data_IF_738986856761
#
_entry.id   IF_738986856761
#
_cell.length_a   1.000
_cell.length_b   1.000
_cell.length_c   1.000
_cell.angle_alpha   90.00
_cell.angle_beta   90.00
_cell.angle_gamma   90.00
#
_symmetry.space_group_name_H-M   'P 1'
#
loop_
_entity.id
_entity.type
_entity.pdbx_description
1 polymer ?
#
# COMPACT_ATOMS: atom_id res chain seq x y z
N UNK A 1 35.21 82.28 -30.37
CA UNK A 1 35.31 81.89 -31.49
C UNK A 1 35.80 80.67 -31.29
N UNK A 2 35.13 79.69 -31.96
CA UNK A 2 35.49 78.40 -32.68
C UNK A 2 36.61 77.66 -31.57
N UNK A 3 35.76 76.14 -31.20
CA UNK A 3 36.87 75.00 -31.28
C UNK A 3 36.35 73.41 -30.71
N UNK A 4 35.80 73.07 -31.22
CA UNK A 4 35.41 71.64 -31.14
C UNK A 4 36.35 70.91 -30.44
N UNK A 5 36.35 70.10 -29.26
CA UNK A 5 37.36 68.63 -29.18
C UNK A 5 36.29 67.30 -28.50
N UNK A 6 36.10 66.41 -29.30
CA UNK A 6 35.78 65.10 -29.47
C UNK A 6 35.89 64.36 -27.98
N UNK A 7 35.14 64.07 -27.24
CA UNK A 7 35.56 62.40 -26.01
C UNK A 7 34.51 61.92 -26.61
N UNK A 8 35.13 60.81 -27.02
CA UNK A 8 34.18 59.35 -27.04
C UNK A 8 33.53 58.78 -25.95
N UNK A 9 32.65 58.88 -25.52
CA UNK A 9 31.66 58.06 -24.68
C UNK A 9 31.54 56.42 -24.85
N UNK A 10 32.08 55.60 -24.17
CA UNK A 10 32.14 54.02 -24.39
C UNK A 10 30.99 53.79 -22.95
N UNK A 11 29.77 53.11 -23.62
CA UNK A 11 28.82 52.74 -22.31
C UNK A 11 29.21 51.69 -22.16
N UNK A 12 29.26 51.62 -20.84
CA UNK A 12 29.14 49.68 -20.30
C UNK A 12 28.43 49.44 -19.39
N UNK A 13 27.46 48.41 -20.28
CA UNK A 13 26.49 47.57 -19.72
C UNK A 13 26.62 46.64 -18.67
N UNK A 14 26.14 47.06 -17.35
CA UNK A 14 26.26 45.87 -16.40
C UNK A 14 25.02 44.94 -16.25
N UNK A 15 25.35 43.89 -16.61
CA UNK A 15 24.36 42.89 -16.67
C UNK A 15 24.25 42.06 -15.09
N UNK A 16 23.72 42.28 -14.47
CA UNK A 16 23.47 41.64 -13.22
C UNK A 16 22.97 40.51 -13.09
N UNK A 17 23.96 39.64 -13.20
CA UNK A 17 23.60 37.80 -13.06
C UNK A 17 23.39 37.73 -11.48
N UNK A 18 21.58 37.34 -11.34
CA UNK A 18 20.86 36.93 -10.33
C UNK A 18 21.25 35.56 -10.41
N UNK A 19 22.08 34.74 -9.55
CA UNK A 19 22.13 33.37 -9.64
C UNK A 19 20.29 32.61 -9.44
N UNK A 20 20.05 31.91 -10.34
CA UNK A 20 19.27 31.59 -10.13
C UNK A 20 18.86 30.08 -9.20
N UNK A 21 18.87 29.71 -8.25
CA UNK A 21 18.91 28.98 -7.40
C UNK A 21 17.98 27.65 -7.95
N UNK A 22 18.65 26.86 -8.74
CA UNK A 22 18.12 25.51 -8.86
C UNK A 22 17.37 24.96 -7.97
N UNK A 23 16.25 24.84 -7.68
CA UNK A 23 15.67 24.26 -6.36
C UNK A 23 15.75 22.96 -6.79
N UNK A 24 16.37 22.22 -6.04
CA UNK A 24 16.72 20.79 -6.55
C UNK A 24 15.64 19.69 -6.35
N UNK A 25 15.28 19.49 -7.89
CA UNK A 25 13.38 19.17 -8.35
C UNK A 25 13.42 17.62 -7.90
N UNK A 26 13.19 16.74 -6.64
CA UNK A 26 13.34 15.60 -6.42
C UNK A 26 13.79 14.92 -7.09
N UNK A 27 14.51 14.02 -7.69
CA UNK A 27 15.00 12.88 -8.25
C UNK A 27 14.05 11.86 -8.49
N UNK A 28 13.25 11.69 -9.22
CA UNK A 28 12.00 10.83 -9.20
C UNK A 28 12.63 9.67 -9.58
N UNK A 29 13.71 9.31 -10.32
CA UNK A 29 14.79 8.39 -11.08
C UNK A 29 15.67 8.23 -10.35
N UNK A 30 15.52 7.04 -9.37
CA UNK A 30 16.62 6.62 -8.66
C UNK A 30 18.15 5.55 -9.67
N UNK A 31 19.49 5.86 -9.28
CA UNK A 31 20.46 5.11 -10.09
C UNK A 31 20.67 4.16 -10.22
N UNK A 32 19.52 3.14 -9.51
CA UNK A 32 19.45 1.49 -9.73
C UNK A 32 19.18 0.88 -10.76
N UNK A 33 21.02 0.76 -11.63
CA UNK A 33 21.18 0.67 -12.87
C UNK A 33 20.51 -1.50 -13.04
N UNK A 34 20.23 -1.65 -11.99
CA UNK A 34 19.18 -2.95 -11.79
C UNK A 34 17.69 -3.55 -12.17
N UNK A 35 17.12 -2.08 -11.76
CA UNK A 35 15.80 -1.39 -11.54
C UNK A 35 15.72 -1.75 -9.78
N UNK A 36 14.21 -1.57 -9.49
CA UNK A 36 14.14 -1.56 -7.75
C UNK A 36 14.23 -2.98 -7.45
N UNK A 37 14.98 -3.38 -6.33
CA UNK A 37 14.89 -4.54 -5.34
C UNK A 37 13.28 -4.75 -4.66
N UNK A 38 12.63 -5.38 -5.20
CA UNK A 38 11.54 -5.14 -4.47
C UNK A 38 11.11 -6.28 -3.36
N UNK A 39 11.16 -6.16 -2.01
CA UNK A 39 10.83 -7.24 -0.83
C UNK A 39 10.06 -7.54 -0.58
N UNK A 40 9.05 -8.59 -0.62
CA UNK A 40 7.81 -8.77 0.01
C UNK A 40 7.89 -9.46 1.99
N UNK A 41 7.75 -9.02 2.43
CA UNK A 41 7.67 -9.41 4.15
C UNK A 41 5.91 -9.75 4.33
N UNK A 42 6.00 -11.32 4.90
CA UNK A 42 4.86 -11.55 5.44
C UNK A 42 4.30 -10.59 6.65
N UNK A 43 3.12 -10.39 6.57
CA UNK A 43 2.37 -9.58 7.38
C UNK A 43 1.88 -9.93 8.50
N UNK A 44 0.79 -11.01 7.69
CA UNK A 44 -0.23 -11.59 8.78
C UNK A 44 -0.27 -12.47 7.91
N UNK A 45 -1.13 -13.49 8.69
CA UNK A 45 -2.23 -14.59 7.26
C UNK A 45 -3.69 -14.33 8.39
N UNK A 46 -4.95 -14.21 7.73
CA UNK A 46 -6.29 -13.98 8.60
C UNK A 46 -6.86 -15.51 7.72
N UNK A 47 -7.77 -15.93 8.59
CA UNK A 47 -8.63 -17.27 8.51
C UNK A 47 -9.93 -15.96 8.41
N UNK A 48 -10.82 -16.07 7.65
CA UNK A 48 -12.19 -15.52 7.36
C UNK A 48 -13.18 -16.62 7.47
N UNK A 49 -14.64 -16.28 7.69
CA UNK A 49 -15.68 -16.97 8.15
C UNK A 49 -16.63 -16.27 7.18
N UNK A 50 -16.85 -16.53 5.63
CA UNK A 50 -18.05 -15.31 5.36
C UNK A 50 -19.05 -16.58 5.65
N UNK A 51 -20.17 -15.40 5.61
CA UNK A 51 -21.72 -15.97 5.96
C UNK A 51 -22.11 -16.58 4.45
N UNK A 52 -23.35 -17.21 4.64
CA UNK A 52 -23.99 -17.41 3.22
C UNK A 52 -23.93 -16.34 2.46
N UNK A 53 -23.69 -16.90 0.80
CA UNK A 53 -23.99 -15.87 0.13
C UNK A 53 -25.50 -14.98 -0.18
N UNK A 54 -25.08 -13.77 -0.54
CA UNK A 54 -26.59 -13.07 -0.80
C UNK A 54 -26.56 -12.43 -2.10
N UNK A 55 -27.25 -13.37 -2.90
CA UNK A 55 -27.41 -12.90 -4.85
C UNK A 55 -28.41 -11.78 -5.27
N UNK A 56 -27.56 -11.14 -5.39
CA UNK A 56 -28.16 -9.33 -5.82
C UNK A 56 -28.54 -9.67 -7.18
N UNK A 57 -27.76 -10.77 -7.87
CA UNK A 57 -28.22 -11.24 -9.03
C UNK A 57 -27.82 -10.66 -10.18
N UNK A 58 -27.73 -10.51 -11.49
CA UNK A 58 -27.37 -10.33 -13.09
C UNK A 58 -27.61 -8.50 -13.11
N UNK A 59 -26.70 -7.94 -13.03
CA UNK A 59 -26.14 -6.33 -13.21
C UNK A 59 -25.70 -5.97 -14.55
N UNK A 60 -25.14 -4.65 -14.82
CA UNK A 60 -24.99 -3.91 -16.17
C UNK A 60 -22.95 -4.50 -16.02
N UNK A 61 -22.79 -4.68 -14.92
CA UNK A 61 -21.28 -5.17 -14.56
C UNK A 61 -21.20 -6.77 -14.65
N UNK A 62 -21.85 -7.36 -14.45
CA UNK A 62 -21.96 -9.01 -13.93
C UNK A 62 -22.77 -9.45 -12.83
N UNK A 63 -22.79 -10.84 -12.98
CA UNK A 63 -23.57 -11.58 -11.58
C UNK A 63 -23.18 -10.95 -10.10
N UNK A 64 -23.56 -9.91 -9.49
CA UNK A 64 -23.00 -9.47 -8.09
C UNK A 64 -23.80 -10.43 -6.67
N UNK A 65 -22.74 -10.58 -6.24
CA UNK A 65 -23.09 -11.96 -4.79
C UNK A 65 -22.34 -10.98 -3.86
N UNK A 66 -22.67 -10.92 -2.47
CA UNK A 66 -22.54 -10.32 -1.02
C UNK A 66 -22.34 -11.48 -0.23
N UNK A 67 -21.19 -11.52 0.19
CA UNK A 67 -20.80 -12.36 0.77
C UNK A 67 -20.39 -11.38 2.41
N UNK A 68 -21.32 -12.11 3.41
CA UNK A 68 -21.02 -11.03 4.96
C UNK A 68 -20.01 -11.11 5.76
N UNK A 69 -18.84 -10.93 6.08
CA UNK A 69 -17.79 -11.21 7.48
C UNK A 69 -18.83 -11.48 8.46
N UNK A 70 -18.40 -13.02 8.97
CA UNK A 70 -18.52 -12.89 9.76
C UNK A 70 -17.73 -13.17 11.56
N UNK A 71 -16.49 -12.66 11.30
CA UNK A 71 -15.14 -12.55 11.56
C UNK A 71 -14.28 -13.63 11.27
N UNK A 72 -13.41 -13.45 11.99
CA UNK A 72 -12.08 -14.97 11.90
C UNK A 72 -11.01 -14.24 12.68
N UNK A 73 -10.04 -14.46 12.31
CA UNK A 73 -8.65 -14.19 13.17
C UNK A 73 -7.17 -13.77 12.46
N UNK A 74 -6.78 -13.10 12.35
CA UNK A 74 -4.93 -13.04 11.56
C UNK A 74 -3.74 -13.26 12.74
N UNK A 75 -3.12 -13.80 12.32
CA UNK A 75 -1.75 -13.23 13.38
C UNK A 75 -0.59 -13.12 12.28
N UNK A 76 0.76 -12.53 12.67
CA UNK A 76 1.46 -12.07 11.89
C UNK A 76 2.41 -11.82 13.10
N UNK A 77 4.05 -11.56 12.39
CA UNK A 77 5.23 -11.52 13.78
C UNK A 77 4.96 -9.96 14.53
N UNK A 78 3.82 -8.83 13.82
CA UNK A 78 4.14 -7.75 14.48
C UNK A 78 2.35 -7.28 14.83
N UNK A 79 1.72 -8.04 14.35
CA UNK A 79 0.27 -7.87 14.53
C UNK A 79 -0.59 -9.13 14.41
N UNK A 80 -1.27 -8.89 15.64
CA UNK A 80 -2.73 -10.39 15.37
C UNK A 80 -3.71 -9.62 16.07
N UNK A 81 -4.74 -10.53 15.80
CA UNK A 81 -5.97 -10.39 16.82
C UNK A 81 -7.14 -11.22 16.12
N UNK A 82 -8.46 -10.21 15.94
CA UNK A 82 -9.50 -11.05 15.06
C UNK A 82 -10.19 -10.07 13.83
N UNK A 83 -10.69 -10.52 13.21
CA UNK A 83 -11.56 -10.05 12.15
C UNK A 83 -12.96 -9.76 12.96
N UNK A 84 -13.52 -8.33 12.57
CA UNK A 84 -14.69 -8.61 13.56
C UNK A 84 -16.16 -8.31 12.68
N UNK A 85 -17.43 -9.17 12.68
CA UNK A 85 -18.29 -9.62 12.21
C UNK A 85 -19.02 -8.16 11.57
N UNK A 86 -18.15 -7.55 10.88
CA UNK A 86 -18.98 -6.53 10.02
C UNK A 86 -17.98 -6.48 8.68
N UNK A 87 -18.94 -5.95 7.48
CA UNK A 87 -18.07 -5.85 6.10
C UNK A 87 -18.66 -6.87 5.28
N UNK A 88 -17.97 -7.32 4.85
CA UNK A 88 -17.87 -8.41 3.11
C UNK A 88 -17.38 -8.17 2.06
N UNK A 89 -17.34 -9.11 1.14
CA UNK A 89 -17.29 -9.47 0.33
C UNK A 89 -18.47 -8.74 -0.87
N UNK A 90 -18.13 -7.95 -1.73
CA UNK A 90 -18.99 -7.41 -2.64
C UNK A 90 -18.47 -8.12 -4.11
N UNK A 91 -18.62 -9.38 -4.57
CA UNK A 91 -17.96 -9.80 -5.53
C UNK A 91 -18.82 -9.52 -6.44
N UNK A 92 -18.17 -9.69 -7.72
CA UNK A 92 -18.39 -8.99 -8.92
C UNK A 92 -17.74 -10.46 -9.97
N UNK A 93 -18.74 -11.52 -10.69
CA UNK A 93 -18.69 -12.23 -11.45
C UNK A 93 -18.78 -11.82 -12.62
N UNK A 94 -17.81 -12.15 -13.54
CA UNK A 94 -17.85 -11.71 -15.25
C UNK A 94 -18.59 -12.62 -15.83
N UNK A 95 -18.79 -12.99 -17.15
CA UNK A 95 -19.20 -13.78 -17.62
C UNK A 95 -18.68 -14.98 -18.00
N UNK A 96 -17.02 -15.30 -17.93
CA UNK A 96 -16.02 -15.76 -17.81
C UNK A 96 -15.92 -16.78 -16.26
N UNK A 97 -17.28 -16.43 -15.54
CA UNK A 97 -17.04 -16.55 -14.42
C UNK A 97 -15.59 -16.53 -13.14
N UNK A 98 -14.96 -15.30 -13.72
CA UNK A 98 -14.02 -15.01 -12.94
C UNK A 98 -14.47 -14.03 -11.71
N UNK A 99 -14.19 -14.08 -10.77
CA UNK A 99 -14.46 -13.35 -9.77
C UNK A 99 -13.60 -12.08 -9.26
N UNK A 100 -13.85 -10.80 -9.43
CA UNK A 100 -13.20 -9.53 -8.78
C UNK A 100 -13.77 -9.60 -6.99
N UNK A 101 -12.87 -9.25 -6.38
CA UNK A 101 -13.12 -8.70 -4.90
C UNK A 101 -13.26 -7.59 -4.86
N UNK A 102 -14.31 -7.22 -3.54
CA UNK A 102 -14.38 -5.51 -3.44
C UNK A 102 -14.64 -5.84 -2.04
N UNK A 103 -14.10 -5.90 -1.48
CA UNK A 103 -14.21 -6.38 0.24
C UNK A 103 -13.67 -4.76 1.37
N UNK A 104 -14.52 -4.59 2.13
CA UNK A 104 -14.46 -4.11 3.24
C UNK A 104 -14.56 -4.66 4.60
N UNK A 105 -13.80 -4.54 5.10
CA UNK A 105 -13.57 -5.03 6.58
C UNK A 105 -13.19 -4.63 7.74
N UNK A 106 -13.51 -4.89 8.79
CA UNK A 106 -12.70 -4.54 10.12
C UNK A 106 -11.91 -5.52 11.21
N UNK A 107 -10.91 -4.97 11.57
CA UNK A 107 -9.48 -5.72 11.80
C UNK A 107 -9.91 -5.07 13.57
N UNK A 108 -9.54 -6.06 14.47
CA UNK A 108 -9.24 -5.72 16.08
C UNK A 108 -8.04 -6.35 16.33
N UNK A 109 -6.97 -5.93 16.85
CA UNK A 109 -5.79 -6.28 17.11
C UNK A 109 -6.38 -6.46 18.86
N UNK A 110 -5.14 -7.34 19.28
CA UNK A 110 -5.16 -8.01 20.83
C UNK A 110 -4.93 -7.40 21.73
N UNK A 111 -4.29 -5.83 21.45
CA UNK A 111 -3.97 -4.82 22.61
C UNK A 111 -5.32 -3.86 21.79
N UNK A 112 -6.15 -4.08 21.14
CA UNK A 112 -7.68 -2.65 21.27
C UNK A 112 -7.58 -1.96 19.86
N UNK A 113 -6.23 -2.41 19.25
CA UNK A 113 -6.51 -1.03 18.20
C UNK A 113 -7.36 -1.62 16.96
N UNK A 114 -8.07 -0.79 16.39
CA UNK A 114 -9.03 -1.02 15.19
C UNK A 114 -8.25 -0.57 13.96
N UNK A 115 -8.28 -1.31 12.81
CA UNK A 115 -7.67 -1.34 11.83
C UNK A 115 -8.84 -1.53 10.14
N UNK A 116 -9.48 -0.85 9.94
CA UNK A 116 -10.02 -0.70 8.54
C UNK A 116 -9.14 -1.26 7.54
N UNK A 117 -9.63 -2.50 6.40
CA UNK A 117 -9.17 -3.03 5.71
C UNK A 117 -9.62 -2.90 4.48
N UNK A 118 -9.35 -2.40 3.32
CA UNK A 118 -9.92 -2.32 2.63
C UNK A 118 -9.33 -3.54 1.12
N UNK A 119 -9.64 -4.40 0.72
CA UNK A 119 -9.18 -5.09 -0.11
C UNK A 119 -9.78 -5.47 -1.69
N UNK A 120 -9.12 -5.95 -2.67
CA UNK A 120 -9.59 -5.51 -4.12
C UNK A 120 -8.78 -6.68 -4.24
N UNK A 121 -9.32 -7.49 -5.80
CA UNK A 121 -8.52 -8.47 -6.36
C UNK A 121 -8.93 -9.68 -6.95
N UNK A 122 -8.28 -10.52 -7.95
CA UNK A 122 -8.90 -11.15 -8.99
C UNK A 122 -8.60 -12.73 -9.09
N UNK A 123 -9.48 -13.73 -9.00
CA UNK A 123 -9.43 -14.85 -8.77
C UNK A 123 -8.91 -15.50 -10.10
N UNK A 124 -7.73 -16.23 -10.44
CA UNK A 124 -6.66 -16.10 -11.51
C UNK A 124 -6.92 -17.77 -11.67
N UNK A 125 -6.72 -17.92 -13.23
CA UNK A 125 -6.95 -19.04 -13.98
C UNK A 125 -6.97 -20.24 -13.38
N UNK A 126 -8.02 -21.23 -13.77
CA UNK A 126 -8.03 -22.77 -13.37
C UNK A 126 -9.01 -22.25 -12.17
N UNK A 127 -8.90 -21.25 -11.17
CA UNK A 127 -9.99 -21.32 -10.72
C UNK A 127 -11.82 -21.13 -11.06
N UNK A 128 -12.79 -22.55 -10.67
CA UNK A 128 -13.69 -22.85 -11.34
C UNK A 128 -14.34 -24.44 -10.97
N UNK A 129 -15.36 -24.67 -11.20
CA UNK A 129 -16.34 -25.46 -10.11
C UNK A 129 -15.31 -26.92 -10.84
N UNK A 130 -15.11 -28.01 -9.75
CA UNK A 130 -14.11 -28.98 -10.11
C UNK A 130 -12.37 -29.19 -10.45
N UNK A 131 -11.81 -27.30 -10.25
CA UNK A 131 -10.76 -27.22 -9.89
C UNK A 131 -10.22 -27.47 -8.30
N UNK A 132 -9.38 -27.65 -8.05
CA UNK A 132 -8.30 -27.87 -6.90
C UNK A 132 -7.91 -26.23 -6.44
N UNK A 133 -8.26 -25.21 -5.74
CA UNK A 133 -7.33 -23.76 -5.79
C UNK A 133 -8.33 -22.78 -6.31
N UNK A 134 -9.17 -22.40 -5.96
CA UNK A 134 -9.76 -20.81 -6.17
C UNK A 134 -8.37 -19.86 -5.38
N UNK A 135 -7.36 -19.50 -6.25
CA UNK A 135 -6.36 -18.44 -5.90
C UNK A 135 -6.80 -17.48 -6.59
N UNK A 136 -7.40 -16.30 -5.49
CA UNK A 136 -6.86 -14.95 -6.00
C UNK A 136 -5.77 -14.26 -5.31
N UNK A 137 -5.66 -13.51 -6.11
CA UNK A 137 -4.47 -12.29 -5.68
C UNK A 137 -5.29 -11.37 -5.06
N UNK A 138 -5.31 -10.41 -4.26
CA UNK A 138 -5.79 -9.20 -3.74
C UNK A 138 -4.33 -8.18 -3.41
N UNK A 139 -4.77 -7.00 -3.87
CA UNK A 139 -4.27 -6.02 -2.92
C UNK A 139 -4.70 -5.53 -2.22
N UNK A 140 -4.25 -5.15 -0.80
CA UNK A 140 -4.73 -4.64 0.45
C UNK A 140 -4.31 -3.02 1.03
N UNK A 141 -5.52 -2.33 1.50
CA UNK A 141 -4.82 -0.95 1.80
C UNK A 141 -5.58 -0.83 3.52
N UNK A 142 -5.01 -0.17 3.71
CA UNK A 142 -4.97 -0.14 5.78
C UNK A 142 -5.50 1.26 6.13
N UNK A 143 -6.61 1.66 6.81
CA UNK A 143 -6.40 2.87 7.96
C UNK A 143 -6.66 1.95 9.28
N UNK A 144 -5.98 3.64 10.38
CA UNK A 144 -6.00 3.17 11.93
C UNK A 144 -5.55 4.68 12.28
N UNK A 145 -6.22 5.32 13.56
CA UNK A 145 -5.81 6.12 14.21
C UNK A 145 -5.23 5.46 14.82
N UNK A 146 -4.62 4.36 15.83
CA UNK A 146 -3.92 3.99 16.85
C UNK A 146 -2.33 4.23 16.59
N UNK A 147 -1.78 4.81 17.07
CA UNK A 147 -0.46 5.69 16.90
C UNK A 147 0.78 4.10 16.83
N UNK A 148 0.46 3.43 17.41
CA UNK A 148 1.37 1.91 17.55
C UNK A 148 1.16 1.45 16.38
N UNK A 149 0.11 1.46 15.49
CA UNK A 149 -0.09 0.63 13.85
C UNK A 149 -0.08 1.70 13.21
N UNK A 150 0.15 3.14 13.26
CA UNK A 150 0.11 4.20 11.96
C UNK A 150 1.21 3.50 11.10
N UNK A 151 1.87 3.10 11.47
CA UNK A 151 2.86 2.39 9.98
C UNK A 151 1.96 1.79 9.01
N UNK A 152 1.19 0.98 9.51
CA UNK A 152 0.20 0.38 8.52
C UNK A 152 -0.46 1.09 7.49
N UNK A 153 -0.65 2.26 7.71
CA UNK A 153 -1.61 3.32 6.77
C UNK A 153 -0.67 3.55 5.62
N UNK A 154 0.72 3.19 5.54
CA UNK A 154 2.00 3.71 4.45
C UNK A 154 1.78 2.01 3.83
N UNK A 155 1.46 1.38 4.42
CA UNK A 155 1.75 0.11 3.84
C UNK A 155 1.28 -0.66 2.36
N UNK A 156 1.82 -0.87 1.32
CA UNK A 156 1.68 -0.93 0.16
C UNK A 156 1.53 -2.75 0.09
N UNK A 157 0.33 -3.44 0.16
CA UNK A 157 0.18 -4.86 0.15
C UNK A 157 -0.17 -5.28 -0.57
N UNK A 158 0.03 -7.00 -0.73
CA UNK A 158 -0.29 -7.79 -1.42
C UNK A 158 -0.85 -9.04 -0.89
N UNK A 159 -1.63 -9.97 -1.19
CA UNK A 159 -2.08 -11.44 -0.80
C UNK A 159 -2.40 -12.56 -1.63
N UNK A 160 -2.36 -13.63 -0.96
CA UNK A 160 -2.89 -14.67 -1.60
C UNK A 160 -3.75 -15.66 -1.03
N UNK A 161 -4.93 -15.35 -1.33
CA UNK A 161 -5.91 -16.05 -1.32
C UNK A 161 -6.36 -17.58 -1.54
N UNK A 162 -6.49 -18.28 -0.41
CA UNK A 162 -6.88 -19.78 -0.58
C UNK A 162 -7.74 -20.52 -0.15
N UNK A 163 -8.49 -21.14 -0.35
CA UNK A 163 -10.04 -21.83 0.04
C UNK A 163 -9.46 -22.71 1.03
N UNK A 164 -9.90 -22.84 2.28
CA UNK A 164 -9.46 -23.71 3.09
C UNK A 164 -10.81 -25.00 3.18
N UNK A 165 -12.11 -24.87 3.36
CA UNK A 165 -13.04 -25.44 3.35
C UNK A 165 -14.26 -24.60 2.89
N UNK A 166 -15.68 -25.08 2.31
CA UNK A 166 -17.33 -24.84 2.46
C UNK A 166 -16.96 -23.42 2.62
N UNK A 167 -16.78 -23.01 4.01
CA UNK A 167 -16.92 -22.02 4.89
C UNK A 167 -15.77 -21.17 5.70
N UNK A 168 -14.66 -21.40 5.01
CA UNK A 168 -13.63 -20.43 5.56
C UNK A 168 -12.73 -20.54 3.99
N UNK A 169 -12.10 -19.64 4.38
CA UNK A 169 -11.30 -19.00 3.27
C UNK A 169 -9.68 -18.32 4.24
N UNK A 170 -8.73 -18.94 3.95
CA UNK A 170 -7.11 -17.96 4.31
C UNK A 170 -6.44 -16.95 3.53
N UNK A 171 -5.98 -15.98 4.09
CA UNK A 171 -5.35 -15.37 3.13
C UNK A 171 -3.89 -14.78 3.67
N UNK A 172 -2.57 -15.23 3.21
CA UNK A 172 -1.84 -14.89 3.32
C UNK A 172 -1.15 -13.44 2.55
N UNK A 173 -0.71 -12.54 3.83
CA UNK A 173 -0.38 -10.95 3.59
C UNK A 173 0.73 -10.64 3.28
N UNK A 174 1.34 -9.68 2.71
CA UNK A 174 2.93 -9.29 2.24
C UNK A 174 2.66 -7.88 2.46
N UNK A 175 3.51 -6.89 3.06
CA UNK A 175 3.91 -6.02 2.68
C UNK A 175 5.19 -5.85 1.78
N UNK A 176 5.24 -4.78 0.82
CA UNK A 176 5.77 -4.30 -0.19
C UNK A 176 7.29 -3.51 1.29
N UNK A 177 8.37 -3.97 1.53
CA UNK A 177 9.72 -3.81 2.24
C UNK A 177 10.07 -2.75 1.55
N UNK A 178 10.98 -1.53 2.10
CA UNK A 178 11.31 -0.78 1.35
C UNK A 178 13.08 -0.86 0.88
N UNK A 179 13.57 -0.62 -0.28
CA UNK A 179 14.72 -0.89 -1.14
C UNK A 179 16.08 -1.77 -0.37
N UNK A 180 16.66 -2.86 -0.35
CA UNK A 180 17.40 -3.02 -0.06
C UNK A 180 18.68 -1.61 0.46
N UNK A 181 18.69 -0.30 -1.14
CA UNK A 181 19.58 0.30 -0.81
C UNK A 181 19.40 1.63 0.29
N UNK A 182 17.63 1.58 0.91
CA UNK A 182 17.44 2.33 1.77
C UNK A 182 17.67 1.97 3.25
N UNK A 183 18.58 0.56 3.07
CA UNK A 183 18.98 0.70 4.39
C UNK A 183 20.28 0.23 4.70
N UNK A 184 21.12 1.16 4.88
CA UNK A 184 22.38 1.11 4.80
C UNK A 184 23.34 0.53 5.61
N UNK A 185 22.85 -0.63 6.25
CA UNK A 185 24.36 -1.53 7.00
C UNK A 185 23.97 -2.87 6.62
N UNK A 186 22.97 -3.42 5.74
CA UNK A 186 22.59 -4.73 5.59
C UNK A 186 22.78 -5.48 6.69
N UNK A 187 22.51 -5.38 7.84
CA UNK A 187 22.22 -6.28 9.25
C UNK A 187 21.05 -6.29 9.87
N UNK A 188 20.28 -7.72 9.48
CA UNK A 188 19.15 -8.36 10.24
C UNK A 188 18.03 -7.58 10.81
N UNK A 189 16.86 -7.47 9.32
CA UNK A 189 15.76 -6.56 9.25
C UNK A 189 14.95 -8.16 8.87
N UNK A 190 13.98 -8.36 10.08
CA UNK A 190 12.80 -9.05 9.87
C UNK A 190 12.07 -7.38 8.93
N UNK A 191 11.62 -8.04 8.25
CA UNK A 191 11.60 -7.08 6.79
C UNK A 191 10.73 -6.09 7.36
N UNK A 192 9.28 -6.27 8.56
CA UNK A 192 8.40 -5.47 8.74
C UNK A 192 9.03 -4.70 9.73
N UNK A 193 9.50 -5.16 10.91
CA UNK A 193 10.69 -4.30 12.20
C UNK A 193 11.28 -2.84 11.34
N UNK A 194 11.96 -3.26 10.60
CA UNK A 194 12.89 -2.55 9.41
C UNK A 194 11.64 -1.07 8.85
N UNK A 195 10.68 -1.78 8.53
CA UNK A 195 9.94 -1.04 7.74
C UNK A 195 8.67 -0.18 8.89
N UNK A 196 8.57 -0.52 10.33
CA UNK A 196 7.92 0.17 10.67
C UNK A 196 8.97 0.95 11.37
N UNK A 197 10.37 1.14 11.49
CA UNK A 197 11.44 1.94 11.79
C UNK A 197 11.44 3.09 10.75
N UNK A 198 11.45 2.11 9.67
CA UNK A 198 11.46 3.40 8.59
C UNK A 198 10.48 4.58 8.92
N UNK A 199 9.35 3.98 9.00
CA UNK A 199 8.33 4.61 8.88
C UNK A 199 8.53 5.74 10.17
N UNK A 200 8.89 5.27 11.37
CA UNK A 200 8.71 6.13 12.50
C UNK A 200 10.19 7.44 12.09
N UNK A 201 11.22 7.07 11.52
CA UNK A 201 12.28 8.06 11.41
C UNK A 201 12.24 8.84 10.34
N UNK A 202 11.13 8.47 9.42
CA UNK A 202 10.46 9.63 8.65
C UNK A 202 9.56 10.88 8.93
N UNK A 203 8.54 10.35 10.11
CA UNK A 203 8.16 11.01 11.38
C UNK A 203 9.26 12.43 11.94
N UNK A 204 9.84 11.57 12.74
CA UNK A 204 10.63 12.46 13.60
C UNK A 204 11.28 13.54 12.33
N UNK A 205 11.62 13.27 11.09
CA UNK A 205 12.49 14.58 10.69
C UNK A 205 11.70 15.64 10.12
N UNK A 206 10.53 14.94 9.98
CA UNK A 206 9.47 16.21 9.20
C UNK A 206 8.88 16.85 10.42
N UNK A 207 9.04 16.46 11.28
CA UNK A 207 8.53 17.05 12.67
C UNK A 207 9.58 18.52 12.95
N UNK A 208 10.96 18.12 12.71
CA UNK A 208 11.74 19.26 12.85
C UNK A 208 11.81 20.55 12.17
N UNK A 209 10.68 20.88 11.29
CA UNK A 209 10.88 21.72 10.28
C UNK A 209 9.46 22.44 10.35
N UNK A 210 8.91 22.65 11.50
CA UNK A 210 7.62 23.53 11.63
C UNK A 210 8.16 24.34 13.03
N UNK A 211 8.90 24.53 13.79
CA UNK A 211 9.19 25.58 14.62
C UNK A 211 10.42 26.69 14.12
N UNK A 212 10.09 27.21 13.24
CA UNK A 212 10.98 28.70 13.18
C UNK A 212 10.20 29.63 12.64
#
# INVERSE_FOLDING_TARGET
>A
MVGFINIMTTVVSFVSLIPITLAAVPRIYGTDAFGPDLQLAHLYTVRIKPGPPIEVGAGPRGNRVVYPNRGGEFEGPLIKGKVLPIGGDYALFDSNRFMTLDVRQTFQTDDGALIQVFETGRTQPGAGPGGNITTAYVQLAFETGADAYAWINQAVAVGVLHRLDPGSISIDVWVLAPLRSQVPDGSDMLPIRAYKRAVAESRSSNGAGSGA
#
